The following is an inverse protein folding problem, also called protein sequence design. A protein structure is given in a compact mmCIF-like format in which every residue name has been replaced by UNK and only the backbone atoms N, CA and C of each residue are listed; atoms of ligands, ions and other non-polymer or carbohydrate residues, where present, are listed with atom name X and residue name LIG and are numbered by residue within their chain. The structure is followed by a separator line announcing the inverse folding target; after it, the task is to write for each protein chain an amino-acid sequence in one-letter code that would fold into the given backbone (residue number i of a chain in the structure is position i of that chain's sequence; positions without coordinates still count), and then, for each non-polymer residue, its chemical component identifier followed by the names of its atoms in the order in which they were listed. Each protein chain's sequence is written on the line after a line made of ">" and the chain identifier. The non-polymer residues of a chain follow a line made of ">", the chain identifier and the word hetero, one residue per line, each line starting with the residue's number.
data_IF_523291759362
#
_entry.id   IF_523291759362
#
_cell.length_a   1.000
_cell.length_b   1.000
_cell.length_c   1.000
_cell.angle_alpha   90.00
_cell.angle_beta   90.00
_cell.angle_gamma   90.00
#
_symmetry.space_group_name_H-M   'P 1'
#
loop_
_entity.id
_entity.type
_entity.pdbx_description
1 polymer ?
#
# COMPACT_ATOMS: atom_id res chain seq x y z
N UNK A 1 1.88 -14.94 -21.18
CA UNK A 1 0.59 -15.32 -20.82
C UNK A 1 -0.29 -16.88 -20.74
N UNK A 2 -0.40 -17.09 -21.53
CA UNK A 2 -1.03 -18.67 -21.53
C UNK A 2 -0.11 -19.70 -20.94
N UNK A 3 1.19 -19.70 -20.84
CA UNK A 3 1.91 -20.64 -20.31
C UNK A 3 2.08 -20.59 -18.81
N UNK A 4 1.31 -19.16 -18.33
CA UNK A 4 1.16 -19.58 -16.73
C UNK A 4 -0.49 -20.41 -16.49
N UNK A 5 -1.12 -20.67 -17.20
CA UNK A 5 -2.34 -21.77 -16.91
C UNK A 5 -1.70 -23.19 -17.21
N UNK A 6 -0.92 -23.22 -18.01
CA UNK A 6 -0.22 -24.72 -18.27
C UNK A 6 0.74 -25.15 -17.56
N UNK A 7 1.08 -24.74 -16.35
CA UNK A 7 2.10 -24.87 -15.03
C UNK A 7 1.23 -26.04 -14.26
N UNK A 8 1.53 -26.85 -14.54
CA UNK A 8 0.63 -27.98 -13.35
C UNK A 8 1.68 -28.41 -12.16
N UNK A 9 2.51 -27.26 -11.60
CA UNK A 9 3.21 -27.22 -10.24
C UNK A 9 2.18 -26.27 -9.47
N UNK A 10 1.66 -26.74 -8.69
CA UNK A 10 0.72 -25.99 -7.30
C UNK A 10 1.36 -25.66 -6.99
N UNK A 11 2.38 -23.83 -6.74
CA UNK A 11 2.95 -23.55 -5.46
C UNK A 11 1.83 -23.47 -4.48
N UNK A 12 2.77 -23.99 -3.47
CA UNK A 12 1.76 -23.89 -1.92
C UNK A 12 2.44 -22.57 -1.54
N UNK A 13 1.38 -21.13 -1.13
CA UNK A 13 1.95 -20.12 -0.55
C UNK A 13 1.54 -20.38 1.01
N UNK A 14 2.14 -20.04 1.85
CA UNK A 14 2.09 -20.50 3.47
C UNK A 14 3.49 -19.61 4.33
N UNK A 15 2.78 -19.23 5.35
CA UNK A 15 3.33 -18.80 6.33
C UNK A 15 3.82 -19.72 7.61
N UNK A 16 4.60 -19.57 7.88
CA UNK A 16 5.04 -20.58 9.42
C UNK A 16 6.32 -19.15 10.39
N UNK A 17 6.53 -19.86 11.14
CA UNK A 17 7.24 -19.79 12.32
C UNK A 17 8.72 -18.84 11.76
N UNK A 18 9.08 -19.88 10.82
CA UNK A 18 10.54 -19.49 10.22
C UNK A 18 10.30 -18.43 9.34
N UNK A 19 8.99 -17.83 9.03
CA UNK A 19 9.07 -16.58 8.27
C UNK A 19 8.88 -15.45 9.46
N UNK A 20 9.20 -15.55 10.80
CA UNK A 20 9.04 -14.65 11.43
C UNK A 20 10.44 -14.09 11.47
N UNK A 21 11.93 -14.80 11.68
CA UNK A 21 13.06 -14.54 11.55
C UNK A 21 13.31 -13.04 11.43
N UNK A 22 14.25 -12.62 12.19
CA UNK A 22 14.73 -10.86 11.64
C UNK A 22 13.22 -10.48 11.96
N UNK A 23 12.23 -10.72 12.66
CA UNK A 23 10.94 -10.14 13.17
C UNK A 23 11.23 -9.31 14.13
N UNK A 24 10.74 -8.59 14.96
CA UNK A 24 10.39 -8.07 16.44
C UNK A 24 8.68 -8.11 17.00
N UNK A 25 8.77 -9.62 17.55
CA UNK A 25 7.60 -10.03 18.43
C UNK A 25 7.92 -9.62 19.71
N UNK A 26 6.29 -9.72 20.21
CA UNK A 26 5.53 -9.68 19.84
C UNK A 26 4.75 -7.72 19.05
N UNK A 27 4.35 -7.84 17.69
CA UNK A 27 4.24 -6.49 17.30
C UNK A 27 3.21 -6.63 16.73
N UNK A 28 2.42 -5.31 16.07
CA UNK A 28 1.28 -4.56 15.55
C UNK A 28 1.63 -3.88 14.10
N UNK A 29 2.81 -3.99 14.15
CA UNK A 29 3.10 -2.98 12.85
C UNK A 29 2.32 -3.22 11.73
N UNK A 30 2.29 -2.14 11.06
CA UNK A 30 1.49 -2.11 9.70
C UNK A 30 2.57 -3.16 8.87
N UNK A 31 2.17 -3.73 7.83
CA UNK A 31 3.22 -4.13 6.16
C UNK A 31 3.85 -2.78 5.70
N UNK A 32 4.87 -2.32 5.76
CA UNK A 32 5.16 -1.37 5.25
C UNK A 32 6.54 -1.49 4.45
N UNK A 33 6.32 -1.73 3.03
CA UNK A 33 7.79 -1.25 2.32
C UNK A 33 7.98 -0.35 1.48
N UNK A 34 9.13 -0.70 0.71
CA UNK A 34 9.58 -0.04 -0.34
C UNK A 34 9.87 -0.89 -1.65
N UNK A 35 9.01 -0.23 -2.45
CA UNK A 35 8.71 -0.69 -4.51
C UNK A 35 9.15 0.22 -5.38
N UNK A 36 9.43 0.21 -6.44
CA UNK A 36 9.46 0.63 -7.47
C UNK A 36 8.46 1.29 -7.87
N UNK A 37 7.74 2.52 -8.07
CA UNK A 37 6.85 3.00 -8.60
C UNK A 37 6.75 3.88 -10.04
N UNK A 38 6.52 3.67 -10.84
CA UNK A 38 6.79 4.87 -11.72
C UNK A 38 7.81 4.97 -12.17
N UNK A 39 9.04 4.20 -11.90
CA UNK A 39 10.28 4.32 -12.15
C UNK A 39 11.09 4.63 -11.34
N UNK A 40 10.49 4.77 -10.14
CA UNK A 40 11.53 5.24 -8.79
C UNK A 40 10.96 4.82 -7.78
N UNK A 41 11.95 4.43 -6.44
CA UNK A 41 12.36 3.57 -5.55
C UNK A 41 11.51 4.27 -4.07
N UNK A 42 9.64 3.93 -3.73
CA UNK A 42 9.14 4.59 -3.34
C UNK A 42 8.88 4.34 -2.16
N UNK A 43 9.03 4.68 -1.19
CA UNK A 43 9.53 4.22 0.51
C UNK A 43 8.24 4.55 1.01
N UNK A 44 7.82 3.58 2.59
CA UNK A 44 6.76 3.87 2.86
C UNK A 44 5.09 3.39 2.24
N UNK A 45 5.39 2.57 1.53
CA UNK A 45 4.33 1.96 1.10
C UNK A 45 3.52 0.99 2.09
N UNK A 46 2.09 1.25 2.14
CA UNK A 46 1.57 0.20 3.40
C UNK A 46 0.92 -1.11 2.18
N UNK A 47 1.25 -2.19 2.17
CA UNK A 47 0.32 -3.18 2.00
C UNK A 47 -0.71 -3.60 2.86
N UNK A 48 -1.90 -3.80 2.15
CA UNK A 48 -2.98 -3.67 3.13
C UNK A 48 -3.71 -4.39 2.51
N UNK A 49 -4.20 -5.47 3.07
CA UNK A 49 -4.86 -6.38 1.69
C UNK A 49 -6.53 -6.05 2.30
N UNK A 50 -7.21 -5.11 3.55
CA UNK A 50 -8.20 -4.56 3.65
C UNK A 50 -8.72 -3.09 2.45
N UNK A 51 -7.74 -2.96 1.77
CA UNK A 51 -8.05 -2.20 0.63
C UNK A 51 -8.19 -2.46 -0.66
N UNK A 52 -9.66 -2.13 -0.95
CA UNK A 52 -9.97 -2.59 -2.19
C UNK A 52 -9.56 -1.53 -3.55
N UNK A 53 -9.10 -0.58 -3.12
CA UNK A 53 -8.24 0.07 -4.19
C UNK A 53 -6.38 0.55 -3.39
N UNK A 54 -6.06 0.82 -4.79
CA UNK A 54 -4.69 1.47 -4.81
C UNK A 54 -4.53 2.76 -4.39
N UNK A 55 -3.97 3.70 -3.87
CA UNK A 55 -3.82 5.06 -3.09
C UNK A 55 -1.88 6.01 -3.40
N UNK A 56 -2.70 6.96 -4.22
CA UNK A 56 -1.22 7.49 -3.99
C UNK A 56 -1.63 8.98 -2.94
N UNK A 57 -0.68 9.20 -2.14
CA UNK A 57 -1.10 10.40 -1.29
C UNK A 57 0.04 11.72 -1.68
N UNK A 58 -0.64 12.88 -1.08
CA UNK A 58 0.51 13.88 -1.84
C UNK A 58 1.86 14.18 -1.71
N UNK A 59 2.81 13.57 -1.14
CA UNK A 59 3.87 13.16 -0.82
C UNK A 59 4.39 12.53 -1.96
N UNK A 60 3.63 11.76 -2.77
CA UNK A 60 4.14 10.85 -3.57
C UNK A 60 3.98 11.22 -4.92
N UNK A 61 2.08 12.20 -4.84
CA UNK A 61 2.00 12.70 -6.07
C UNK A 61 2.97 14.11 -6.60
N UNK A 62 3.44 14.53 -5.17
CA UNK A 62 4.23 15.74 -5.41
C UNK A 62 5.76 15.10 -6.40
N UNK A 63 6.28 14.12 -5.56
CA UNK A 63 7.72 13.57 -5.60
C UNK A 63 7.54 12.55 -7.09
N UNK A 64 6.68 12.26 -7.39
CA UNK A 64 6.65 12.05 -9.00
C UNK A 64 6.36 13.06 -10.20
N UNK A 65 6.01 14.72 -9.48
CA UNK A 65 6.29 15.05 -10.54
C UNK A 65 4.42 15.67 -11.15
N UNK A 66 3.96 14.82 -10.64
CA UNK A 66 2.51 14.54 -11.12
C UNK A 66 2.02 16.09 -10.96
N UNK A 67 0.75 16.06 -12.67
CA UNK A 67 -0.05 17.75 -12.65
C UNK A 67 -1.17 16.84 -12.91
N UNK A 68 -2.28 17.85 -12.59
CA UNK A 68 -3.73 17.31 -12.93
C UNK A 68 -3.95 17.18 -14.07
N UNK A 69 -3.39 17.22 -15.20
CA UNK A 69 -3.60 16.99 -16.66
C UNK A 69 -3.06 15.36 -16.76
N UNK A 70 -2.02 14.62 -16.11
CA UNK A 70 -1.88 13.53 -16.15
C UNK A 70 -2.86 12.79 -15.35
N UNK A 71 -3.69 13.41 -15.02
CA UNK A 71 -4.50 12.05 -14.11
C UNK A 71 -6.74 12.28 -14.90
N UNK A 72 -6.68 10.94 -14.83
CA UNK A 72 -8.25 11.03 -15.72
C UNK A 72 -9.08 11.18 -14.05
N UNK A 73 -10.41 11.06 -14.74
CA UNK A 73 -11.46 11.63 -13.59
C UNK A 73 -11.75 10.26 -12.63
N UNK A 74 -12.24 10.44 -11.77
CA UNK A 74 -12.71 9.15 -10.35
C UNK A 74 -13.49 10.00 -9.80
N UNK A 75 -15.00 9.44 -9.62
CA UNK A 75 -15.90 10.49 -9.21
C UNK A 75 -16.58 9.67 -8.14
N UNK A 76 -16.12 8.01 -7.47
CA UNK A 76 -16.37 7.85 -6.32
C UNK A 76 -15.68 8.11 -5.29
N UNK A 77 -16.49 9.03 -3.90
CA UNK A 77 -15.48 9.40 -2.92
C UNK A 77 -15.05 7.80 -1.94
N UNK A 78 -14.04 8.49 -1.31
CA UNK A 78 -13.11 7.07 -0.63
C UNK A 78 -13.45 7.77 0.98
N UNK A 79 -13.09 6.22 1.44
CA UNK A 79 -13.59 7.08 3.30
C UNK A 79 -11.57 7.05 3.84
N UNK A 80 -11.36 8.20 4.40
CA UNK A 80 -9.76 8.13 5.03
C UNK A 80 -9.54 7.40 5.90
N UNK A 81 -7.81 7.62 6.62
CA UNK A 81 -7.85 6.80 7.54
C UNK A 81 -8.75 7.95 8.98
N UNK A 82 -9.30 8.71 8.82
CA UNK A 82 -9.77 9.57 9.95
C UNK A 82 -11.49 9.20 9.82
N UNK A 83 -11.78 8.44 8.81
CA UNK A 83 -13.52 7.83 8.72
C UNK A 83 -14.07 9.35 7.81
N UNK A 84 -13.46 10.17 6.95
CA UNK A 84 -14.22 11.26 6.77
C UNK A 84 -14.21 10.51 4.87
N UNK A 85 -15.06 11.57 4.23
CA UNK A 85 -15.26 10.95 3.06
C UNK A 85 -14.16 12.40 2.09
N UNK A 86 -13.37 11.70 1.35
CA UNK A 86 -12.28 12.22 0.61
C UNK A 86 -12.79 12.11 -1.13
N UNK A 87 -12.70 13.51 -1.74
CA UNK A 87 -12.83 13.50 -3.50
C UNK A 87 -11.60 13.51 -3.60
N UNK A 88 -10.83 11.92 -4.86
CA UNK A 88 -10.33 11.92 -5.14
C UNK A 88 -9.72 12.99 -6.16
N UNK A 89 -8.54 13.54 -6.52
CA UNK A 89 -8.15 14.26 -7.86
C UNK A 89 -8.27 13.52 -8.49
N UNK A 90 -8.29 12.41 -8.83
CA UNK A 90 -8.02 11.91 -10.55
C UNK A 90 -7.22 10.47 -10.02
N UNK A 91 -7.44 9.54 -10.97
CA UNK A 91 -7.01 8.20 -11.36
C UNK A 91 -5.81 8.23 -12.43
N UNK A 92 -4.52 7.88 -12.45
CA UNK A 92 -3.26 7.38 -12.60
C UNK A 92 -3.00 5.98 -13.04
N UNK A 93 -2.45 5.35 -13.85
CA UNK A 93 -2.09 4.30 -14.90
C UNK A 93 -0.82 4.44 -14.19
N UNK A 94 0.32 3.57 -13.32
CA UNK A 94 1.56 3.54 -12.99
C UNK A 94 2.50 1.86 -12.82
N UNK A 95 3.41 1.82 -13.58
CA UNK A 95 4.20 0.66 -13.49
C UNK A 95 4.51 0.52 -11.76
N UNK A 96 4.56 -0.46 -11.56
CA UNK A 96 4.90 -1.47 -10.05
C UNK A 96 5.60 -2.44 -10.31
N UNK A 97 6.64 -2.19 -9.85
CA UNK A 97 8.08 -3.25 -10.31
C UNK A 97 8.33 -4.00 -9.18
N UNK A 98 8.58 -5.28 -8.92
CA UNK A 98 8.44 -6.06 -8.19
C UNK A 98 9.68 -7.10 -8.57
N UNK A 99 10.72 -7.16 -8.33
CA UNK A 99 11.89 -8.14 -8.57
C UNK A 99 11.71 -7.51 -10.56
N UNK A 100 11.46 -8.56 -11.05
CA UNK A 100 11.86 -8.29 -12.37
C UNK A 100 9.95 -8.51 -13.23
N UNK A 101 8.95 -8.86 -12.54
CA UNK A 101 7.96 -8.73 -12.49
C UNK A 101 6.77 -7.10 -12.52
N UNK A 102 6.11 -6.72 -13.62
CA UNK A 102 5.69 -5.30 -13.91
C UNK A 102 4.43 -5.48 -13.96
N UNK A 103 3.46 -4.75 -12.94
CA UNK A 103 2.45 -4.63 -12.87
C UNK A 103 1.95 -3.80 -13.05
N UNK A 104 1.05 -3.02 -13.71
CA UNK A 104 0.48 -1.96 -14.45
C UNK A 104 -0.94 -1.92 -13.01
N UNK A 105 -0.97 -0.44 -12.32
CA UNK A 105 -1.44 -0.44 -11.37
C UNK A 105 -2.30 0.90 -11.67
N UNK A 106 -3.24 0.98 -11.76
CA UNK A 106 -4.80 1.53 -11.26
C UNK A 106 -4.44 2.61 -10.13
N UNK A 107 -4.18 3.53 -9.96
CA UNK A 107 -3.79 4.68 -8.42
C UNK A 107 -4.83 5.19 -8.57
N UNK A 108 -5.45 5.74 -7.51
CA UNK A 108 -6.52 6.54 -6.87
C UNK A 108 -5.73 7.63 -6.38
N UNK A 109 -5.49 9.00 -6.71
CA UNK A 109 -5.12 10.42 -6.49
C UNK A 109 -5.94 11.09 -5.37
N UNK A 110 -5.42 11.02 -4.01
CA UNK A 110 -6.04 11.63 -3.16
C UNK A 110 -5.24 12.74 -2.20
N UNK A 111 -6.48 13.88 -1.76
CA UNK A 111 -5.46 15.28 -1.09
C UNK A 111 -6.13 15.16 0.12
N UNK A 112 -5.33 14.23 0.96
CA UNK A 112 -5.41 13.89 2.38
C UNK A 112 -4.41 13.53 3.19
N UNK A 113 -4.45 14.04 4.74
CA UNK A 113 -2.99 13.58 5.36
C UNK A 113 -2.79 11.69 5.41
N UNK A 114 -1.55 11.41 5.48
CA UNK A 114 -1.22 10.06 5.33
C UNK A 114 0.18 10.16 5.53
N UNK A 115 0.82 9.09 6.40
CA UNK A 115 2.26 8.67 7.03
C UNK A 115 3.03 8.07 5.68
N UNK A 116 1.67 7.51 4.82
CA UNK A 116 2.40 6.48 4.00
C UNK A 116 2.17 7.10 2.77
N UNK A 117 3.50 6.89 1.50
CA UNK A 117 3.47 7.63 0.71
C UNK A 117 2.01 6.68 -0.50
N UNK A 118 1.68 5.24 -0.40
CA UNK A 118 0.71 5.03 -1.22
C UNK A 118 -0.17 3.96 -0.48
N UNK A 119 -0.58 3.04 -0.85
CA UNK A 119 -1.24 2.15 -0.32
C UNK A 119 -1.17 0.96 -1.21
N UNK A 120 -0.90 -0.22 -1.64
CA UNK A 120 -0.99 -1.20 -2.44
C UNK A 120 -2.05 -2.03 -1.73
N UNK A 121 -3.36 -2.06 -2.50
CA UNK A 121 -4.43 -3.41 -2.04
C UNK A 121 -4.74 -4.68 -2.50
N UNK A 122 -5.86 -4.71 -2.19
CA UNK A 122 -6.60 -6.34 -2.76
C UNK A 122 -6.06 -6.50 -4.90
N UNK A 123 -6.35 -5.65 -5.13
CA UNK A 123 -6.20 -5.66 -6.67
C UNK A 123 -5.18 -5.84 -6.96
N UNK A 124 -4.13 -5.22 -6.84
CA UNK A 124 -2.54 -5.45 -6.54
C UNK A 124 -2.10 -6.74 -6.33
N UNK A 125 -2.80 -7.15 -4.93
CA UNK A 125 -2.14 -8.65 -4.06
C UNK A 125 -2.47 -9.76 -5.08
N UNK A 126 -3.66 -9.38 -5.97
CA UNK A 126 -4.85 -9.83 -6.68
C UNK A 126 -3.52 -10.75 -8.10
N UNK A 127 -3.35 -9.39 -8.37
CA UNK A 127 -2.68 -9.43 -9.84
C UNK A 127 -1.17 -10.37 -9.91
N UNK A 128 -0.83 -10.52 -8.66
CA UNK A 128 0.19 -11.29 -8.13
C UNK A 128 0.41 -12.67 -8.02
N UNK A 129 -1.47 -12.92 -7.34
CA UNK A 129 -1.57 -14.21 -6.71
C UNK A 129 -0.97 -14.41 -5.67
N UNK A 130 -0.33 -13.16 -4.86
CA UNK A 130 0.18 -12.73 -3.53
C UNK A 130 -0.93 -12.97 -2.42
N UNK A 131 -0.02 -13.21 -1.33
CA UNK A 131 -0.60 -13.41 -0.10
C UNK A 131 -0.07 -12.58 0.75
N UNK A 132 -0.45 -11.83 1.62
CA UNK A 132 0.13 -10.68 3.21
C UNK A 132 0.21 -11.47 4.18
N UNK A 133 1.07 -11.10 5.11
CA UNK A 133 1.11 -11.13 6.39
C UNK A 133 1.62 -10.41 7.42
N UNK A 134 0.76 -9.39 7.96
CA UNK A 134 1.40 -8.25 8.87
C UNK A 134 2.42 -8.86 10.25
N UNK A 135 1.84 -10.30 10.60
CA UNK A 135 2.67 -10.93 11.61
C UNK A 135 3.79 -11.41 10.79
N UNK A 136 3.96 -11.77 9.76
CA UNK A 136 5.36 -12.06 9.16
C UNK A 136 6.16 -10.86 8.83
N UNK A 137 5.65 -10.11 8.82
CA UNK A 137 6.39 -8.68 8.61
C UNK A 137 6.37 -8.94 6.38
N UNK A 138 5.81 -9.59 5.61
CA UNK A 138 6.22 -10.14 4.23
C UNK A 138 5.03 -10.80 3.11
N UNK A 139 5.12 -10.56 1.66
CA UNK A 139 4.22 -10.80 0.78
C UNK A 139 4.86 -11.76 0.15
N UNK A 140 4.41 -12.97 -0.02
CA UNK A 140 4.50 -13.97 -0.45
C UNK A 140 3.78 -14.03 -2.35
N UNK A 141 4.23 -14.17 -3.24
CA UNK A 141 3.66 -14.50 -4.64
C UNK A 141 4.59 -15.52 -5.60
N UNK A 142 3.83 -16.17 -6.09
CA UNK A 142 4.67 -16.81 -7.65
C UNK A 142 4.75 -16.48 -8.16
N UNK A 143 6.23 -16.59 -8.59
CA UNK A 143 6.63 -16.06 -10.21
C UNK A 143 7.44 -17.62 -10.39
N UNK A 144 6.87 -17.91 -12.11
CA UNK A 144 7.70 -18.95 -12.74
C UNK A 144 7.61 -19.96 -11.62
N UNK A 145 8.69 -20.84 -11.28
CA UNK A 145 8.35 -22.17 -10.05
C UNK A 145 8.74 -21.96 -9.11
N UNK A 146 9.13 -20.54 -8.63
CA UNK A 146 9.60 -19.88 -7.31
C UNK A 146 8.39 -19.39 -6.68
N UNK A 147 8.40 -19.40 -5.43
CA UNK A 147 7.92 -18.44 -4.32
C UNK A 147 9.08 -16.86 -3.92
N UNK A 148 8.31 -15.90 -3.98
CA UNK A 148 9.38 -14.73 -4.24
C UNK A 148 8.35 -14.01 -2.87
N UNK A 149 9.47 -13.39 -2.67
CA UNK A 149 9.24 -12.73 -0.93
C UNK A 149 9.09 -11.18 -1.25
N UNK A 150 8.51 -10.44 -0.75
CA UNK A 150 8.63 -8.83 -0.47
C UNK A 150 8.80 -8.66 0.77
N UNK A 151 9.42 -8.06 1.59
CA UNK A 151 10.00 -7.94 3.32
C UNK A 151 9.72 -6.35 3.36
N UNK A 152 8.77 -6.63 4.61
CA UNK A 152 8.14 -4.94 5.39
C UNK A 152 9.30 -4.49 6.44
N UNK A 153 9.27 -3.50 6.07
CA UNK A 153 10.35 -2.58 7.08
C UNK A 153 9.61 -2.22 8.62
N UNK A 154 9.07 -2.75 9.63
CA UNK A 154 9.14 -2.73 11.06
C UNK A 154 9.48 -1.08 11.40
N UNK A 155 11.04 -0.88 10.97
CA UNK A 155 10.96 0.59 11.52
C UNK A 155 10.60 1.22 10.73
N UNK A 156 10.15 1.26 9.60
CA UNK A 156 9.17 2.55 8.31
C UNK A 156 7.75 2.28 9.02
N UNK A 157 7.30 1.45 9.56
CA UNK A 157 6.04 0.88 10.22
C UNK A 157 5.71 1.84 11.28
N UNK A 158 6.78 2.27 12.31
CA UNK A 158 7.02 2.50 13.35
C UNK A 158 7.24 4.44 13.10
N UNK A 159 7.97 4.59 12.29
CA UNK A 159 8.12 5.85 11.85
C UNK A 159 6.83 6.44 11.36
N UNK A 160 6.09 5.79 10.46
CA UNK A 160 4.67 6.04 10.58
C UNK A 160 3.47 6.41 11.41
N UNK A 161 3.71 5.15 12.62
CA UNK A 161 2.62 5.59 13.27
C UNK A 161 3.37 6.91 14.22
N UNK A 162 4.37 7.01 14.57
CA UNK A 162 4.81 8.45 15.29
C UNK A 162 4.34 9.66 14.33
N UNK A 163 4.22 9.75 13.01
CA UNK A 163 3.65 10.71 12.39
C UNK A 163 2.18 10.33 12.79
N UNK A 164 1.54 9.85 12.16
CA UNK A 164 -0.07 10.02 12.81
C UNK A 164 -0.01 10.26 14.28
N UNK A 165 0.64 10.21 14.91
CA UNK A 165 0.58 10.24 16.47
C UNK A 165 0.85 12.12 16.74
N UNK A 166 1.91 12.62 15.80
CA UNK A 166 2.57 13.92 15.34
C UNK A 166 1.44 15.09 14.72
N UNK A 167 0.64 14.06 13.99
CA UNK A 167 0.22 14.87 12.94
C UNK A 167 -1.26 15.09 14.30
N UNK A 168 -1.15 16.97 13.93
CA UNK A 168 -2.40 17.45 14.53
C UNK A 168 -3.08 18.10 13.37
N UNK A 169 -4.00 17.81 13.39
CA UNK A 169 -5.13 18.00 11.93
C UNK A 169 -5.48 19.65 12.58
N UNK A 170 -5.97 20.70 11.45
CA UNK A 170 -6.91 21.92 12.04
C UNK A 170 -8.08 21.56 12.54
N UNK A 171 -8.17 21.04 13.96
CA UNK A 171 -9.64 20.30 14.24
C UNK A 171 -10.38 22.09 14.58
N UNK A 172 -11.77 22.09 14.50
CA UNK A 172 -12.12 23.41 15.02
C UNK A 172 -12.44 23.12 16.41
N UNK A 173 -12.21 23.22 17.18
CA UNK A 173 -12.13 23.22 18.71
C UNK A 173 -13.41 23.22 19.18
N UNK A 174 -14.47 23.96 18.36
CA UNK A 174 -15.88 23.92 18.93
C UNK A 174 -16.60 22.53 18.11
N UNK A 175 -16.19 22.02 17.61
CA UNK A 175 -16.43 20.57 16.88
C UNK A 175 -15.84 19.63 17.44
N UNK A 176 -15.16 19.51 18.70
CA UNK A 176 -14.28 18.54 19.82
C UNK A 176 -15.28 18.85 20.41
N UNK A 177 -15.78 20.09 21.07
CA UNK A 177 -16.82 20.00 22.59
C UNK A 177 -18.16 19.49 22.07
N UNK A 178 -18.47 19.50 21.01
CA UNK A 178 -19.91 19.12 20.51
C UNK A 178 -19.67 17.35 20.58
N UNK A 179 -18.53 16.83 20.16
CA UNK A 179 -18.28 15.40 20.14
C UNK A 179 -18.59 14.41 21.42
N UNK A 180 -17.86 15.48 22.50
CA UNK A 180 -17.66 14.86 23.74
C UNK A 180 -19.11 15.12 24.73
N UNK A 181 -20.54 15.80 24.30
CA UNK A 181 -21.53 15.92 25.12
C UNK A 181 -22.49 15.20 24.23
#
# INVERSE_FOLDING_TARGET
>A
MLKRVKMNVSLVLSFSDADKQGTIQPHDDALVVTLRIGGYDVKRVMINQGSAAEIIYPNLYKGLGLKPDNLTTYSSPLVSFEGKMVVPKGQIRLPVQVGTDVVEVDFIVVDAFSPYTAILGRPWLHSLGAISSTLHQKVKYPFEDQVLEIVGSQSMARQCLIAVIQHKPEVNTSAIIENDL
#
